data_IF_110793135599
#
_entry.id   IF_110793135599
#
_cell.length_a   1.000
_cell.length_b   1.000
_cell.length_c   1.000
_cell.angle_alpha   90.00
_cell.angle_beta   90.00
_cell.angle_gamma   90.00
#
_symmetry.space_group_name_H-M   'P 1'
#
loop_
_entity.id
_entity.type
_entity.pdbx_description
1 polymer ?
#
# COMPACT_ATOMS: atom_id res chain seq x y z
N UNK A 1 34.25 -27.92 33.78
CA UNK A 1 33.10 -29.03 33.03
C UNK A 1 31.91 -28.02 32.98
N UNK A 2 31.50 -27.22 32.12
CA UNK A 2 31.25 -27.45 30.93
C UNK A 2 31.08 -25.65 30.76
N UNK A 3 31.74 -25.22 29.65
CA UNK A 3 31.31 -23.76 28.57
C UNK A 3 30.04 -24.04 28.14
N UNK A 4 28.44 -23.50 28.59
CA UNK A 4 27.87 -22.96 27.70
C UNK A 4 28.49 -21.98 26.43
N UNK A 5 28.61 -22.04 26.15
CA UNK A 5 28.86 -21.39 24.56
C UNK A 5 27.73 -21.68 23.08
N UNK A 6 27.24 -20.65 23.04
CA UNK A 6 27.05 -19.76 21.85
C UNK A 6 25.74 -20.56 21.41
N UNK A 7 24.79 -19.74 20.88
CA UNK A 7 23.83 -19.98 19.63
C UNK A 7 23.48 -18.26 19.74
N UNK A 8 24.37 -17.27 20.19
CA UNK A 8 24.08 -15.77 18.83
C UNK A 8 23.88 -16.44 17.78
N UNK A 9 22.44 -16.87 17.07
CA UNK A 9 21.57 -17.30 16.33
C UNK A 9 21.87 -15.15 14.76
N UNK A 10 22.98 -15.09 14.68
CA UNK A 10 23.31 -14.95 13.66
C UNK A 10 22.58 -14.16 12.91
N UNK A 11 22.16 -12.67 12.43
CA UNK A 11 20.85 -12.56 11.65
C UNK A 11 21.48 -13.26 10.34
N UNK A 12 20.29 -14.32 9.35
CA UNK A 12 20.81 -14.75 8.14
C UNK A 12 21.47 -13.65 7.43
N UNK A 13 22.62 -13.72 6.73
CA UNK A 13 22.72 -12.39 6.11
C UNK A 13 21.91 -11.86 4.79
N UNK A 14 22.37 -10.12 5.43
CA UNK A 14 21.27 -9.64 4.62
C UNK A 14 21.08 -9.90 3.06
N UNK A 15 19.64 -10.94 2.70
CA UNK A 15 19.54 -10.92 1.78
C UNK A 15 19.87 -10.11 0.73
N UNK A 16 20.10 -9.92 -0.79
CA UNK A 16 19.90 -8.85 -1.89
C UNK A 16 18.61 -8.52 -2.13
N UNK A 17 18.52 -6.95 -1.39
CA UNK A 17 17.08 -6.34 -1.41
C UNK A 17 16.76 -6.19 -3.11
N UNK A 18 15.79 -6.89 -2.85
CA UNK A 18 15.02 -7.28 -4.45
C UNK A 18 14.32 -6.18 -4.53
N UNK A 19 14.12 -5.05 -5.32
CA UNK A 19 13.70 -3.78 -5.80
C UNK A 19 12.30 -4.12 -6.72
N UNK A 20 11.14 -3.62 -6.32
CA UNK A 20 10.07 -3.31 -7.19
C UNK A 20 10.01 -1.96 -7.75
N UNK A 21 9.98 -1.81 -8.97
CA UNK A 21 9.25 -0.73 -9.62
C UNK A 21 7.63 -0.72 -10.22
N UNK A 22 7.01 -0.40 -9.76
CA UNK A 22 5.48 0.10 -9.72
C UNK A 22 5.41 0.91 -10.84
N UNK A 23 4.67 0.52 -11.95
CA UNK A 23 4.37 1.48 -13.39
C UNK A 23 3.00 1.80 -13.02
N UNK A 24 2.51 2.81 -12.87
CA UNK A 24 1.24 3.48 -12.87
C UNK A 24 0.44 3.17 -14.28
N UNK A 25 -0.57 2.90 -13.70
CA UNK A 25 -1.38 2.43 -15.13
C UNK A 25 -3.16 3.85 -15.31
N UNK A 26 -3.27 4.32 -14.41
CA UNK A 26 -4.15 5.54 -14.57
C UNK A 26 -4.21 5.88 -13.24
N UNK A 27 -5.20 7.34 -13.29
CA UNK A 27 -5.56 8.04 -12.33
C UNK A 27 -7.01 7.88 -11.55
N UNK A 28 -7.08 8.25 -10.33
CA UNK A 28 -8.14 8.60 -9.55
C UNK A 28 -8.82 9.39 -9.48
N UNK A 29 -9.96 10.31 -10.10
CA UNK A 29 -10.69 11.28 -9.90
C UNK A 29 -11.88 10.93 -9.35
N UNK A 30 -12.34 12.52 -8.08
CA UNK A 30 -13.28 12.42 -7.73
C UNK A 30 -14.74 13.36 -8.52
N UNK A 31 -15.60 12.84 -8.56
CA UNK A 31 -16.99 13.32 -9.39
C UNK A 31 -17.89 13.87 -8.44
N UNK A 32 -17.32 15.38 -8.24
CA UNK A 32 -18.64 15.64 -7.42
C UNK A 32 -18.36 16.79 -6.47
N UNK A 33 -19.21 17.92 -6.52
CA UNK A 33 -18.94 19.04 -5.66
C UNK A 33 -18.11 18.59 -4.01
N UNK A 34 -17.80 19.50 -3.37
CA UNK A 34 -17.40 19.80 -2.26
C UNK A 34 -17.81 18.34 -1.15
N UNK A 35 -18.80 17.87 -1.54
CA UNK A 35 -19.22 16.63 -0.14
C UNK A 35 -18.21 15.30 -0.24
N UNK A 36 -17.72 14.88 0.71
CA UNK A 36 -16.58 14.10 1.34
C UNK A 36 -17.34 12.74 0.76
N UNK A 37 -18.48 12.71 0.63
CA UNK A 37 -18.81 11.29 -0.15
C UNK A 37 -19.93 11.58 -1.76
N UNK A 38 -18.58 11.18 -2.58
CA UNK A 38 -19.30 11.43 -4.20
C UNK A 38 -18.43 10.55 -5.07
N UNK A 39 -19.03 9.47 -5.84
CA UNK A 39 -18.61 8.85 -7.21
C UNK A 39 -17.03 9.39 -7.29
N UNK A 40 -16.30 8.33 -7.65
CA UNK A 40 -15.14 8.75 -8.10
C UNK A 40 -15.02 7.89 -9.85
N UNK A 41 -13.91 8.37 -10.48
CA UNK A 41 -13.94 7.98 -11.86
C UNK A 41 -12.22 7.28 -11.74
N UNK A 42 -12.45 6.05 -12.17
CA UNK A 42 -11.13 5.71 -12.71
C UNK A 42 -10.42 6.36 -13.94
N UNK A 43 -9.57 6.97 -14.22
CA UNK A 43 -9.21 6.99 -15.79
C UNK A 43 -7.47 6.13 -16.34
N UNK A 44 -7.97 5.18 -16.85
CA UNK A 44 -7.14 3.92 -17.47
C UNK A 44 -6.39 4.80 -18.70
N UNK A 45 -5.09 4.62 -18.37
CA UNK A 45 -4.29 5.10 -19.91
C UNK A 45 -4.45 4.56 -21.11
N UNK A 46 -4.55 5.07 -22.16
CA UNK A 46 -4.69 4.03 -23.04
C UNK A 46 -3.93 2.56 -23.72
N UNK A 47 -2.85 2.80 -23.70
CA UNK A 47 -2.25 1.49 -23.83
C UNK A 47 -2.27 0.30 -22.65
N UNK A 48 -3.17 0.67 -22.06
CA UNK A 48 -3.71 -0.73 -21.12
C UNK A 48 -5.36 -0.45 -21.01
N UNK A 49 -5.81 -0.11 -21.77
CA UNK A 49 -7.35 -0.26 -22.07
C UNK A 49 -8.02 -1.53 -22.03
N UNK A 50 -7.04 -2.65 -23.26
CA UNK A 50 -7.46 -3.57 -23.83
C UNK A 50 -7.56 -4.87 -22.52
N UNK A 51 -6.90 -4.51 -21.69
CA UNK A 51 -7.12 -5.05 -20.00
C UNK A 51 -8.51 -4.61 -19.44
N UNK A 52 -9.49 -4.18 -19.93
CA UNK A 52 -10.81 -3.61 -19.35
C UNK A 52 -11.76 -4.77 -20.36
N UNK A 53 -11.14 -5.00 -21.24
CA UNK A 53 -12.11 -6.48 -21.89
C UNK A 53 -13.00 -6.94 -20.90
N UNK A 54 -14.28 -7.21 -20.80
CA UNK A 54 -15.08 -7.84 -20.41
C UNK A 54 -15.47 -7.45 -18.87
N UNK A 55 -15.14 -6.09 -18.80
CA UNK A 55 -14.85 -5.45 -16.82
C UNK A 55 -16.68 -4.86 -16.62
N UNK A 56 -17.25 -5.02 -17.75
CA UNK A 56 -18.83 -4.39 -17.92
C UNK A 56 -19.54 -5.56 -17.04
N UNK A 57 -18.94 -6.62 -17.86
CA UNK A 57 -20.24 -8.00 -16.80
C UNK A 57 -19.87 -8.24 -15.28
N UNK A 58 -18.97 -7.00 -14.79
CA UNK A 58 -18.70 -7.45 -13.10
C UNK A 58 -19.67 -6.25 -12.68
N UNK A 59 -19.69 -6.39 -11.61
CA UNK A 59 -20.83 -5.60 -10.75
C UNK A 59 -19.92 -4.60 -9.40
N UNK A 60 -18.72 -5.44 -9.33
CA UNK A 60 -17.78 -5.08 -8.32
C UNK A 60 -16.16 -5.42 -8.63
N UNK A 61 -15.12 -4.04 -8.51
CA UNK A 61 -13.74 -4.25 -8.64
C UNK A 61 -13.06 -4.59 -6.86
N UNK A 62 -11.58 -4.78 -7.16
CA UNK A 62 -10.68 -4.47 -6.15
C UNK A 62 -10.05 -4.02 -6.76
N UNK A 63 -9.65 -2.62 -6.35
CA UNK A 63 -9.01 -1.28 -7.31
C UNK A 63 -7.64 -0.93 -5.94
N UNK A 64 -6.64 -1.62 -5.98
CA UNK A 64 -5.15 -1.21 -5.67
C UNK A 64 -4.87 0.16 -5.76
N UNK A 65 -4.62 0.72 -5.10
CA UNK A 65 -4.26 2.64 -5.62
C UNK A 65 -3.07 3.04 -4.67
N UNK A 66 -1.81 3.33 -5.20
CA UNK A 66 -0.84 3.94 -4.44
C UNK A 66 -1.38 5.56 -3.78
N UNK A 67 -0.73 5.42 -2.40
CA UNK A 67 -1.31 6.20 -1.30
C UNK A 67 0.63 7.40 -1.58
N UNK A 68 0.31 8.22 -2.86
CA UNK A 68 1.56 8.61 -3.54
C UNK A 68 1.52 10.09 -2.27
N UNK A 69 1.09 10.97 -1.86
CA UNK A 69 1.04 11.86 -0.68
C UNK A 69 1.54 11.21 0.35
N UNK A 70 1.93 9.98 0.56
CA UNK A 70 2.41 9.29 1.63
C UNK A 70 3.90 8.84 1.65
N UNK A 71 3.93 8.61 0.56
CA UNK A 71 5.32 7.96 -0.45
C UNK A 71 6.33 8.54 -0.13
N UNK A 72 7.03 8.88 1.00
CA UNK A 72 8.31 9.48 1.63
C UNK A 72 8.43 8.69 2.36
N UNK A 73 9.80 9.21 2.53
CA UNK A 73 10.67 8.44 3.95
C UNK A 73 10.31 8.02 5.56
N UNK A 74 10.04 9.65 5.56
CA UNK A 74 8.96 9.74 7.11
C UNK A 74 7.81 8.35 7.55
N UNK A 75 6.88 8.61 6.39
CA UNK A 75 5.95 8.39 6.07
C UNK A 75 6.20 6.49 5.86
N UNK A 76 6.61 6.03 4.97
CA UNK A 76 7.64 4.76 4.87
C UNK A 76 8.15 4.06 6.10
N UNK A 77 8.85 5.17 6.99
CA UNK A 77 9.51 4.69 7.86
C UNK A 77 8.51 4.66 9.19
N UNK A 78 7.46 4.57 9.10
CA UNK A 78 6.21 4.85 10.19
C UNK A 78 6.05 3.20 10.05
N UNK A 79 5.92 2.96 11.69
CA UNK A 79 5.91 1.62 12.32
C UNK A 79 4.79 1.32 13.11
N UNK A 80 4.43 2.55 13.83
CA UNK A 80 3.36 2.44 14.58
C UNK A 80 2.58 3.55 14.41
N UNK A 81 0.83 3.55 14.45
CA UNK A 81 0.17 4.58 14.53
C UNK A 81 -0.85 4.62 15.82
N UNK A 82 -1.32 6.09 15.76
CA UNK A 82 -2.89 6.28 17.02
C UNK A 82 -3.74 6.19 15.96
N UNK A 83 -4.35 5.27 15.46
CA UNK A 83 -5.51 5.48 14.55
C UNK A 83 -6.69 6.84 14.67
N UNK A 84 -7.71 7.03 13.88
CA UNK A 84 -8.50 8.18 14.16
C UNK A 84 -9.34 7.85 14.60
N UNK A 85 -9.99 6.29 14.61
CA UNK A 85 -11.11 6.13 15.07
C UNK A 85 -10.81 5.44 17.15
N UNK A 86 -9.65 5.21 17.00
CA UNK A 86 -8.86 4.73 18.18
C UNK A 86 -7.97 5.57 18.83
N UNK A 87 -7.92 6.80 19.06
CA UNK A 87 -6.46 7.76 19.38
C UNK A 87 -5.74 7.05 20.92
N UNK A 88 -6.75 6.87 21.24
CA UNK A 88 -6.16 6.48 22.61
C UNK A 88 -4.84 4.85 22.63
N UNK A 89 -5.12 4.06 21.41
CA UNK A 89 -4.50 2.89 21.66
C UNK A 89 -3.33 3.26 20.61
N UNK A 90 -2.13 2.92 21.12
CA UNK A 90 -0.96 2.45 19.77
C UNK A 90 -1.34 1.15 19.23
N UNK A 91 -0.55 1.41 17.89
CA UNK A 91 -0.96 -0.03 16.91
C UNK A 91 0.17 -0.21 16.02
N UNK A 92 0.91 -1.49 15.60
CA UNK A 92 1.21 -1.66 14.63
C UNK A 92 0.62 -1.00 13.20
N UNK A 93 1.33 -0.64 12.35
CA UNK A 93 0.57 -0.53 10.69
C UNK A 93 0.02 -1.48 10.13
N UNK A 94 0.19 -2.37 10.28
CA UNK A 94 -0.12 -4.13 9.81
C UNK A 94 -1.23 -4.44 11.07
N UNK A 95 -1.59 -3.97 11.87
CA UNK A 95 -3.10 -4.77 12.71
C UNK A 95 -4.21 -4.05 12.84
#
# INVERSE_FOLDING_TARGET
MSTDQDQSAAAPPPQPAVEFTLRRIGVIRRTGGTEKLGPARIEIEAQYRDGLLELAHFSHVLVVWWAHECDNDMNRGTLRVRPRPAPDRLMGVFA
#
